data_IF_693513865952
#
_entry.id   IF_693513865952
#
_cell.length_a   1.000
_cell.length_b   1.000
_cell.length_c   1.000
_cell.angle_alpha   90.00
_cell.angle_beta   90.00
_cell.angle_gamma   90.00
#
_symmetry.space_group_name_H-M   'P 1'
#
loop_
_entity.id
_entity.type
_entity.pdbx_description
1 polymer ?
#
# COMPACT_ATOMS: atom_id res chain seq x y z
N UNK A 1 -50.08 -0.82 -42.58
CA UNK A 1 -50.54 -1.95 -43.73
C UNK A 1 -51.08 -1.40 -45.07
N UNK A 2 -51.68 -2.47 -46.07
CA UNK A 2 -52.00 -1.38 -47.16
C UNK A 2 -53.21 -2.74 -47.39
N UNK A 3 -54.48 -2.45 -47.91
CA UNK A 3 -55.36 -3.84 -48.67
C UNK A 3 -54.28 -3.50 -49.88
N UNK A 4 -54.72 -4.90 -50.60
CA UNK A 4 -54.70 -5.01 -52.21
C UNK A 4 -55.82 -5.51 -52.56
N UNK A 5 -56.13 -4.67 -53.43
CA UNK A 5 -57.27 -5.17 -54.48
C UNK A 5 -57.46 -5.76 -56.07
N UNK A 6 -57.62 -6.57 -56.35
CA UNK A 6 -57.50 -7.23 -57.22
C UNK A 6 -58.91 -6.88 -58.06
N UNK A 7 -58.84 -6.33 -59.46
CA UNK A 7 -59.81 -6.36 -60.03
C UNK A 7 -59.82 -6.92 -61.48
N UNK A 8 -61.36 -7.75 -61.81
CA UNK A 8 -61.44 -8.39 -63.12
C UNK A 8 -62.67 -7.43 -63.63
N UNK A 9 -62.73 -7.95 -65.09
CA UNK A 9 -63.71 -7.72 -65.68
C UNK A 9 -65.05 -7.61 -65.53
N UNK A 10 -65.41 -8.35 -64.45
CA UNK A 10 -66.64 -8.93 -63.57
C UNK A 10 -66.89 -8.39 -62.43
N UNK A 11 -66.05 -8.48 -61.65
CA UNK A 11 -65.50 -8.45 -60.01
C UNK A 11 -64.61 -7.58 -59.77
N UNK A 12 -64.82 -7.30 -58.05
CA UNK A 12 -63.15 -7.01 -57.45
C UNK A 12 -63.16 -7.93 -55.88
N UNK A 13 -61.87 -8.41 -55.80
CA UNK A 13 -61.67 -8.54 -54.69
C UNK A 13 -60.30 -7.84 -53.70
N UNK A 14 -60.46 -7.94 -52.34
CA UNK A 14 -59.96 -6.59 -51.20
C UNK A 14 -59.46 -7.90 -50.55
N UNK A 15 -57.97 -7.82 -50.13
CA UNK A 15 -57.42 -8.77 -49.56
C UNK A 15 -56.67 -7.47 -48.07
N UNK A 16 -57.46 -7.46 -47.50
CA UNK A 16 -56.98 -6.61 -46.16
C UNK A 16 -55.99 -6.71 -45.09
N UNK A 17 -55.18 -5.22 -45.36
CA UNK A 17 -53.48 -6.06 -44.28
C UNK A 17 -52.57 -6.79 -45.33
N UNK A 18 -53.07 -7.11 -46.55
CA UNK A 18 -52.19 -7.99 -47.26
C UNK A 18 -50.67 -7.48 -47.80
N UNK A 19 -50.48 -6.20 -47.73
CA UNK A 19 -49.27 -5.61 -48.19
C UNK A 19 -48.48 -4.58 -46.54
N UNK A 20 -47.66 -4.70 -46.70
CA UNK A 20 -46.59 -4.07 -45.23
C UNK A 20 -45.98 -3.69 -46.54
N UNK A 21 -45.43 -2.00 -46.33
CA UNK A 21 -44.56 -1.74 -46.47
C UNK A 21 -42.69 -1.74 -45.78
N UNK A 22 -42.26 -2.40 -46.12
CA UNK A 22 -40.57 -2.75 -45.38
C UNK A 22 -40.23 -1.12 -45.20
N UNK A 23 -39.89 -0.11 -44.78
CA UNK A 23 -38.76 0.77 -44.59
C UNK A 23 -37.27 0.17 -44.85
N UNK A 24 -36.59 0.16 -46.18
CA UNK A 24 -35.46 0.26 -46.10
C UNK A 24 -34.82 0.28 -44.78
N UNK A 25 -34.21 -0.28 -43.79
CA UNK A 25 -33.70 0.01 -42.39
C UNK A 25 -32.07 -0.33 -42.88
N UNK A 26 -31.68 0.78 -42.92
CA UNK A 26 -30.43 1.32 -43.48
C UNK A 26 -29.28 0.66 -41.99
N UNK A 27 -28.34 -0.14 -41.81
CA UNK A 27 -26.99 -0.14 -40.81
C UNK A 27 -26.91 0.48 -40.52
N UNK A 28 -26.30 0.84 -38.93
CA UNK A 28 -25.89 1.68 -38.46
C UNK A 28 -24.43 1.82 -38.56
N UNK A 29 -23.75 3.21 -38.98
CA UNK A 29 -22.38 3.80 -39.02
C UNK A 29 -21.69 4.20 -38.06
N UNK A 30 -20.35 3.98 -37.61
CA UNK A 30 -19.69 4.63 -36.72
C UNK A 30 -18.51 5.25 -37.32
N UNK A 31 -18.46 6.79 -37.47
CA UNK A 31 -17.74 7.71 -37.86
C UNK A 31 -16.53 8.25 -36.85
N UNK A 32 -16.86 7.85 -35.88
CA UNK A 32 -15.38 8.84 -34.68
C UNK A 32 -16.25 8.49 -33.32
N UNK A 33 -15.05 8.70 -32.89
CA UNK A 33 -16.08 9.08 -30.79
C UNK A 33 -14.89 10.04 -30.43
N UNK A 34 -15.69 10.93 -29.56
CA UNK A 34 -14.90 11.82 -28.76
C UNK A 34 -15.22 12.00 -27.40
N UNK A 35 -14.15 12.07 -26.43
CA UNK A 35 -12.82 12.02 -26.59
C UNK A 35 -12.79 10.15 -27.36
N UNK A 36 -11.70 9.99 -27.94
CA UNK A 36 -11.37 8.77 -28.61
C UNK A 36 -10.55 7.89 -27.45
N UNK A 37 -10.27 8.52 -26.26
CA UNK A 37 -9.69 7.94 -25.19
C UNK A 37 -9.95 8.20 -24.18
N UNK A 38 -9.77 7.41 -22.64
CA UNK A 38 -9.96 7.84 -21.06
C UNK A 38 -10.04 6.92 -20.12
N UNK A 39 -10.33 7.29 -19.33
CA UNK A 39 -9.75 6.45 -17.72
C UNK A 39 -10.62 4.83 -18.23
N UNK A 40 -9.52 3.91 -17.69
CA UNK A 40 -10.24 2.31 -17.32
C UNK A 40 -10.98 2.24 -16.50
N UNK A 41 -10.90 3.43 -15.57
CA UNK A 41 -12.26 3.36 -14.37
C UNK A 41 -13.75 3.67 -15.10
N UNK A 42 -14.04 3.85 -16.32
CA UNK A 42 -14.81 4.27 -16.89
C UNK A 42 -15.74 5.61 -16.18
N UNK A 43 -16.73 5.94 -16.65
CA UNK A 43 -17.67 6.52 -15.73
C UNK A 43 -17.30 8.51 -16.89
N UNK A 44 -16.92 8.11 -17.73
CA UNK A 44 -16.76 9.36 -18.96
C UNK A 44 -17.55 10.04 -19.70
N UNK A 45 -18.26 10.87 -20.39
CA UNK A 45 -19.06 10.54 -21.34
C UNK A 45 -18.17 11.10 -22.45
N UNK A 46 -18.73 10.06 -23.29
CA UNK A 46 -18.11 9.51 -24.87
C UNK A 46 -19.06 9.91 -26.17
N UNK A 47 -19.24 10.91 -26.61
CA UNK A 47 -20.01 10.80 -27.77
C UNK A 47 -19.59 10.59 -29.00
N UNK A 48 -20.44 9.60 -29.87
CA UNK A 48 -20.40 8.40 -30.83
C UNK A 48 -21.09 9.38 -32.02
N UNK A 49 -19.72 9.54 -33.40
CA UNK A 49 -20.69 10.16 -33.83
C UNK A 49 -20.98 9.06 -35.31
N UNK A 50 -22.03 9.03 -36.27
CA UNK A 50 -22.13 8.28 -36.78
C UNK A 50 -23.45 8.42 -37.41
N UNK A 51 -24.74 7.22 -38.41
CA UNK A 51 -25.07 7.64 -39.22
C UNK A 51 -26.70 6.63 -38.64
N UNK A 52 -27.93 6.25 -39.06
CA UNK A 52 -28.84 5.48 -38.73
C UNK A 52 -28.86 4.71 -37.69
N UNK A 53 -28.46 5.31 -36.41
CA UNK A 53 -28.79 4.88 -35.09
C UNK A 53 -30.00 5.38 -34.94
N UNK A 54 -30.78 4.37 -34.40
CA UNK A 54 -32.07 4.10 -34.32
C UNK A 54 -32.52 2.94 -32.85
N UNK A 55 -33.09 3.72 -31.75
CA UNK A 55 -33.65 3.69 -30.46
C UNK A 55 -34.54 2.16 -30.77
N UNK A 56 -34.40 0.88 -29.81
CA UNK A 56 -33.52 1.22 -28.68
C UNK A 56 -32.38 0.78 -29.30
N UNK A 57 -31.56 1.68 -28.34
CA UNK A 57 -29.87 1.31 -28.55
C UNK A 57 -29.09 0.41 -27.99
N UNK A 58 -28.49 -0.46 -28.01
CA UNK A 58 -26.87 -0.72 -26.81
C UNK A 58 -25.61 -0.16 -27.43
N UNK A 59 -24.71 -0.22 -26.74
CA UNK A 59 -23.56 0.09 -27.04
C UNK A 59 -22.53 -0.64 -26.24
N UNK A 60 -21.50 -1.29 -26.80
CA UNK A 60 -20.29 -2.26 -25.92
C UNK A 60 -19.04 -1.48 -26.20
N UNK A 61 -18.28 -1.84 -25.45
CA UNK A 61 -16.80 -1.48 -25.36
C UNK A 61 -16.33 -2.84 -25.46
N UNK A 62 -15.29 -3.78 -26.52
CA UNK A 62 -14.62 -4.95 -26.52
C UNK A 62 -13.02 -4.87 -26.18
N UNK A 63 -12.45 -4.62 -25.15
CA UNK A 63 -12.70 -5.26 -23.71
C UNK A 63 -13.37 -4.05 -23.18
N UNK A 64 -14.34 -4.15 -21.92
CA UNK A 64 -14.55 -3.08 -21.09
C UNK A 64 -15.99 -3.59 -20.88
N UNK A 65 -17.16 -4.48 -21.68
CA UNK A 65 -18.53 -4.17 -21.30
C UNK A 65 -19.63 -3.30 -21.72
N UNK A 66 -20.71 -3.16 -21.63
CA UNK A 66 -21.99 -2.54 -21.75
C UNK A 66 -21.82 -0.86 -21.06
N UNK A 67 -21.86 0.02 -22.54
CA UNK A 67 -22.21 1.34 -21.74
C UNK A 67 -23.39 1.82 -21.63
N UNK A 68 -23.22 2.88 -20.57
CA UNK A 68 -24.42 3.36 -19.96
C UNK A 68 -25.03 4.17 -21.51
N UNK A 69 -25.91 3.96 -22.12
CA UNK A 69 -26.57 5.15 -23.25
C UNK A 69 -27.06 6.36 -22.61
N UNK A 70 -26.96 7.26 -22.60
CA UNK A 70 -27.50 8.54 -21.85
C UNK A 70 -28.85 9.42 -23.08
N UNK A 71 -27.89 9.65 -24.10
CA UNK A 71 -28.84 10.38 -25.09
C UNK A 71 -28.80 9.61 -27.15
N UNK A 72 -29.72 9.66 -27.36
CA UNK A 72 -29.68 9.46 -28.91
C UNK A 72 -30.50 9.84 -29.66
N UNK A 73 -30.16 11.44 -30.32
CA UNK A 73 -31.11 12.35 -30.79
C UNK A 73 -31.74 11.51 -32.13
N UNK A 74 -32.55 12.39 -32.27
CA UNK A 74 -34.39 12.51 -33.35
C UNK A 74 -33.06 12.22 -34.70
N UNK A 75 -31.94 12.53 -34.83
CA UNK A 75 -31.22 12.14 -36.02
C UNK A 75 -30.65 11.35 -36.72
N UNK A 76 -30.23 10.47 -35.48
CA UNK A 76 -30.21 9.21 -35.29
C UNK A 76 -28.09 9.47 -36.02
N UNK A 77 -27.70 10.28 -35.67
CA UNK A 77 -26.13 10.63 -35.71
C UNK A 77 -25.44 10.84 -34.97
N UNK A 78 -25.56 10.65 -33.63
CA UNK A 78 -25.02 10.49 -32.72
C UNK A 78 -25.11 9.92 -31.70
N UNK A 79 -24.58 9.45 -30.77
CA UNK A 79 -24.81 8.74 -29.75
C UNK A 79 -24.20 9.38 -28.34
N UNK A 80 -24.60 9.54 -27.25
CA UNK A 80 -23.93 9.96 -26.06
C UNK A 80 -23.88 9.01 -25.22
N UNK A 81 -23.05 8.44 -24.68
CA UNK A 81 -22.73 7.48 -23.69
C UNK A 81 -22.03 7.37 -22.59
N UNK A 82 -22.23 6.69 -21.63
CA UNK A 82 -20.84 7.12 -20.16
C UNK A 82 -19.86 5.85 -20.45
N UNK A 83 -18.48 5.39 -20.67
CA UNK A 83 -18.10 4.76 -20.54
C UNK A 83 -17.90 3.29 -19.65
N UNK A 84 -18.05 2.25 -19.44
CA UNK A 84 -17.80 1.11 -18.84
C UNK A 84 -16.52 1.08 -17.94
N UNK A 85 -16.56 0.47 -16.83
CA UNK A 85 -15.26 -0.22 -16.72
C UNK A 85 -14.42 -0.86 -17.08
N UNK A 86 -13.33 -0.92 -17.33
CA UNK A 86 -12.80 -1.71 -18.57
C UNK A 86 -11.67 -2.49 -17.39
N UNK A 87 -11.33 -3.41 -17.37
CA UNK A 87 -10.13 -4.19 -16.62
C UNK A 87 -8.63 -4.30 -17.81
N UNK A 88 -7.90 -2.99 -17.40
CA UNK A 88 -6.45 -2.62 -18.28
C UNK A 88 -5.60 -3.24 -17.73
N UNK A 89 -4.33 -3.65 -18.17
CA UNK A 89 -2.75 -3.56 -17.96
C UNK A 89 -2.83 -2.33 -16.94
N UNK A 90 -1.63 -2.44 -15.98
CA UNK A 90 -1.48 -0.87 -14.98
C UNK A 90 -0.70 -0.49 -15.59
N UNK A 91 0.24 -0.81 -16.83
CA UNK A 91 1.25 -0.37 -17.40
C UNK A 91 1.48 -0.31 -18.82
N UNK A 92 -0.02 -0.54 -19.33
CA UNK A 92 -0.57 -0.60 -21.10
C UNK A 92 -1.46 -0.03 -21.29
N UNK A 93 -2.09 0.58 -22.02
CA UNK A 93 -3.10 1.58 -22.96
C UNK A 93 -3.86 -0.02 -23.46
N UNK A 94 -5.00 -0.20 -22.99
CA UNK A 94 -6.10 -0.89 -24.23
C UNK A 94 -7.18 -0.55 -25.11
N UNK A 95 -6.99 -1.29 -26.43
CA UNK A 95 -7.88 -0.53 -27.56
C UNK A 95 -8.86 -1.27 -27.44
N UNK A 96 -10.34 -0.47 -27.54
CA UNK A 96 -11.60 -1.36 -27.66
C UNK A 96 -11.98 -1.04 -28.81
N UNK A 97 -12.59 -2.12 -29.38
CA UNK A 97 -13.41 -2.19 -30.18
C UNK A 97 -14.91 -1.79 -29.55
N UNK A 98 -15.54 -0.83 -30.51
CA UNK A 98 -16.85 0.17 -29.92
C UNK A 98 -17.89 -0.61 -31.00
N UNK A 99 -18.95 -1.24 -30.27
CA UNK A 99 -19.81 -2.11 -30.93
C UNK A 99 -21.44 -1.43 -30.42
N UNK A 100 -22.00 -1.11 -31.70
CA UNK A 100 -23.34 -0.19 -31.96
C UNK A 100 -24.40 -1.36 -32.23
N UNK A 101 -25.79 -1.61 -31.61
CA UNK A 101 -26.76 -2.00 -31.89
C UNK A 101 -27.62 -1.36 -31.69
N UNK A 102 -28.71 -1.35 -33.16
CA UNK A 102 -29.58 -0.31 -33.33
C UNK A 102 -31.00 -1.56 -33.17
N UNK A 103 -32.26 -1.02 -32.86
CA UNK A 103 -33.21 -1.61 -32.27
C UNK A 103 -32.77 -2.82 -31.58
N UNK A 104 -32.44 -2.70 -30.36
CA UNK A 104 -31.94 -3.27 -29.67
C UNK A 104 -32.88 -4.26 -29.38
N UNK A 105 -33.24 -5.87 -28.85
CA UNK A 105 -33.95 -6.73 -28.05
C UNK A 105 -35.11 -6.61 -28.91
N UNK A 106 -35.41 -6.13 -30.58
CA UNK A 106 -36.67 -5.93 -30.72
C UNK A 106 -36.98 -7.20 -32.08
N UNK A 107 -36.07 -8.05 -32.17
CA UNK A 107 -35.52 -9.18 -33.05
C UNK A 107 -35.51 -8.85 -34.47
N UNK A 108 -34.94 -7.00 -34.77
CA UNK A 108 -34.51 -6.45 -35.68
C UNK A 108 -33.37 -5.87 -35.89
N UNK A 109 -32.38 -6.24 -34.92
CA UNK A 109 -31.22 -5.91 -34.46
C UNK A 109 -30.56 -5.99 -35.47
N UNK A 110 -29.51 -4.15 -35.47
CA UNK A 110 -28.26 -4.02 -36.60
C UNK A 110 -27.22 -3.67 -36.00
N UNK A 111 -26.35 -4.35 -36.50
CA UNK A 111 -25.01 -4.03 -35.46
C UNK A 111 -23.97 -3.58 -36.52
N UNK A 112 -23.08 -2.61 -35.95
CA UNK A 112 -22.04 -2.23 -36.29
C UNK A 112 -20.68 -2.84 -35.46
N UNK A 113 -19.44 -2.64 -35.73
CA UNK A 113 -18.69 -2.50 -34.70
C UNK A 113 -17.32 -1.73 -35.36
N UNK A 114 -16.47 -0.47 -34.84
CA UNK A 114 -15.64 0.19 -35.38
C UNK A 114 -14.74 -0.80 -34.16
N UNK A 115 -13.36 -0.85 -35.03
CA UNK A 115 -12.36 -1.79 -34.23
C UNK A 115 -10.98 -0.44 -34.12
N UNK A 116 -10.60 -0.85 -32.74
CA UNK A 116 -9.65 -0.17 -31.97
C UNK A 116 -10.42 1.66 -31.99
N UNK A 117 -11.65 1.78 -31.77
CA UNK A 117 -12.21 3.16 -31.53
C UNK A 117 -11.92 3.82 -30.48
N UNK A 118 -11.70 3.48 -29.43
CA UNK A 118 -11.49 4.12 -28.03
C UNK A 118 -10.35 3.56 -27.39
N UNK A 119 -9.64 4.11 -26.95
CA UNK A 119 -8.42 3.62 -25.64
C UNK A 119 -8.57 4.04 -24.36
N UNK A 120 -8.93 2.81 -23.68
CA UNK A 120 -9.15 3.05 -22.51
C UNK A 120 -7.45 3.44 -21.85
N UNK A 121 -6.97 4.02 -20.97
CA UNK A 121 -5.73 4.34 -20.71
C UNK A 121 -5.53 3.59 -19.55
N UNK A 122 -3.98 3.46 -19.23
CA UNK A 122 -3.54 2.60 -18.36
C UNK A 122 -3.28 3.97 -16.75
N UNK A 123 -3.99 3.43 -15.62
CA UNK A 123 -3.49 3.87 -14.65
C UNK A 123 -1.99 4.18 -14.39
N UNK A 124 -1.32 4.88 -14.28
CA UNK A 124 0.16 4.72 -13.63
C UNK A 124 0.61 6.01 -12.70
N UNK A 125 0.81 5.12 -11.69
CA UNK A 125 1.20 6.23 -10.51
C UNK A 125 2.32 6.15 -10.16
N UNK A 126 2.87 7.68 -9.70
CA UNK A 126 4.51 7.72 -9.41
C UNK A 126 4.42 7.09 -7.81
N UNK A 127 5.00 6.30 -6.77
CA UNK A 127 5.45 6.36 -5.85
C UNK A 127 5.39 7.48 -5.10
N UNK A 128 4.97 7.80 -3.49
CA UNK A 128 5.43 8.96 -2.49
C UNK A 128 5.26 8.02 -1.32
N UNK A 129 6.31 8.87 -1.05
CA UNK A 129 6.67 8.19 0.46
C UNK A 129 6.45 8.74 1.92
N UNK A 130 5.65 8.66 2.53
CA UNK A 130 5.41 9.15 3.77
C UNK A 130 6.16 8.65 5.15
N UNK A 131 6.28 7.54 5.65
CA UNK A 131 7.56 7.37 6.75
C UNK A 131 7.85 5.63 6.29
N UNK A 132 9.06 5.54 7.42
CA UNK A 132 8.97 4.26 7.67
C UNK A 132 8.55 4.01 8.85
N UNK A 133 8.74 2.80 9.68
CA UNK A 133 8.46 2.44 10.85
C UNK A 133 8.91 0.83 10.82
N UNK A 134 9.77 0.70 11.82
CA UNK A 134 10.95 1.47 12.05
C UNK A 134 11.37 1.75 11.10
N UNK A 135 12.11 2.99 11.33
CA UNK A 135 13.26 3.72 10.79
C UNK A 135 14.52 3.10 10.72
N UNK A 136 14.67 2.53 11.56
CA UNK A 136 16.18 1.57 12.09
C UNK A 136 16.38 0.58 12.43
N UNK A 137 17.23 -0.38 12.41
CA UNK A 137 18.11 -0.90 12.73
C UNK A 137 18.86 -1.82 12.36
N UNK A 138 19.46 -2.87 12.64
CA UNK A 138 20.76 -3.78 12.88
C UNK A 138 21.84 -3.84 11.43
N UNK A 139 22.75 -3.98 11.32
CA UNK A 139 23.32 -4.08 9.62
C UNK A 139 23.09 -4.91 9.56
N UNK A 140 22.85 -6.34 10.19
CA UNK A 140 22.42 -7.58 9.46
C UNK A 140 20.89 -7.74 8.90
N UNK A 141 20.62 -6.73 8.97
CA UNK A 141 19.10 -6.61 8.37
C UNK A 141 17.92 -6.90 9.00
N UNK A 142 17.22 -7.48 8.66
CA UNK A 142 15.93 -8.49 8.87
C UNK A 142 15.14 -7.71 9.32
N UNK A 143 14.84 -6.82 9.96
CA UNK A 143 13.97 -5.66 10.46
C UNK A 143 12.89 -5.35 9.58
N UNK A 144 11.74 -6.19 10.07
CA UNK A 144 10.50 -6.07 9.38
C UNK A 144 9.86 -4.47 9.36
N UNK A 145 10.26 -3.36 8.13
CA UNK A 145 9.99 -2.31 8.01
C UNK A 145 8.30 -2.19 7.20
N UNK A 146 7.45 -1.16 7.91
CA UNK A 146 6.18 -1.25 7.41
C UNK A 146 6.60 0.49 6.61
N UNK A 147 6.80 0.66 5.35
CA UNK A 147 6.41 1.89 4.24
C UNK A 147 5.17 2.08 4.33
N UNK A 148 5.14 3.22 4.56
CA UNK A 148 3.54 4.50 4.38
C UNK A 148 3.59 4.96 3.07
N UNK A 149 2.78 5.62 2.81
CA UNK A 149 2.65 6.10 0.79
C UNK A 149 1.19 5.88 0.29
N UNK A 150 1.55 6.37 -0.78
CA UNK A 150 0.75 6.17 -1.69
C UNK A 150 1.61 5.78 -3.34
N UNK A 151 0.51 5.70 -3.99
CA UNK A 151 0.95 5.25 -5.56
C UNK A 151 1.78 4.01 -5.73
N UNK A 152 1.59 2.80 -4.49
CA UNK A 152 2.32 1.51 -4.69
C UNK A 152 1.43 0.84 -5.82
N UNK A 153 1.98 0.35 -6.93
CA UNK A 153 1.16 -0.65 -7.59
C UNK A 153 2.06 -2.07 -7.98
N UNK A 154 1.59 -3.51 -7.24
CA UNK A 154 2.26 -4.51 -7.06
C UNK A 154 2.45 -4.64 -9.13
N UNK A 155 3.73 -5.57 -9.01
CA UNK A 155 4.49 -5.95 -8.05
C UNK A 155 5.67 -4.58 -7.80
N UNK A 156 6.23 -4.60 -6.50
CA UNK A 156 7.25 -3.91 -5.96
C UNK A 156 8.67 -3.97 -5.73
N UNK A 157 9.27 -3.42 -6.09
CA UNK A 157 10.83 -2.82 -6.27
C UNK A 157 11.39 -2.21 -4.72
N UNK A 158 11.42 -2.81 -3.79
CA UNK A 158 12.15 -1.48 -2.67
C UNK A 158 13.42 -2.03 -2.09
N UNK A 159 14.28 -0.39 -2.58
CA UNK A 159 15.83 -0.57 -2.57
C UNK A 159 16.03 0.58 -1.00
N UNK A 160 16.65 -0.14 -0.29
CA UNK A 160 17.31 0.34 0.78
C UNK A 160 19.26 0.60 0.80
N UNK A 161 19.09 1.80 0.10
CA UNK A 161 20.25 2.08 -0.68
C UNK A 161 20.72 1.74 -1.93
N UNK A 162 21.57 0.67 -2.31
CA UNK A 162 21.81 -0.20 -3.12
C UNK A 162 21.24 -1.53 -3.32
N UNK A 163 20.56 -1.75 -1.98
CA UNK A 163 20.33 -3.46 -1.34
C UNK A 163 19.23 -3.34 -1.34
N UNK A 164 18.44 -4.44 -2.20
CA UNK A 164 17.12 -4.65 -2.64
C UNK A 164 16.49 -5.30 -1.16
N UNK A 165 15.20 -4.91 -0.74
CA UNK A 165 14.68 -5.44 0.32
C UNK A 165 13.78 -6.67 -0.02
N UNK A 166 13.66 -7.54 0.65
CA UNK A 166 12.15 -8.57 0.43
C UNK A 166 10.88 -8.07 0.90
N UNK A 167 10.00 -8.09 -0.12
CA UNK A 167 8.45 -7.63 0.15
C UNK A 167 7.89 -8.69 0.74
N UNK A 168 6.67 -8.07 1.88
CA UNK A 168 6.28 -9.43 2.31
C UNK A 168 4.57 -9.17 1.87
N UNK A 169 4.11 -7.93 1.74
CA UNK A 169 3.35 -7.50 0.96
C UNK A 169 2.99 -6.14 0.34
N UNK A 170 2.20 -5.62 -0.45
CA UNK A 170 2.02 -4.37 -0.57
C UNK A 170 0.76 -3.93 -0.96
N UNK A 171 -0.13 -3.13 -0.72
CA UNK A 171 -1.33 -2.80 -1.23
C UNK A 171 -1.11 -0.87 -1.90
N UNK A 172 -2.12 -0.11 -2.22
CA UNK A 172 -1.75 1.37 -2.75
C UNK A 172 -1.38 2.00 -1.94
N UNK A 173 -1.37 1.67 -0.29
CA UNK A 173 -0.96 2.85 0.78
C UNK A 173 0.23 2.61 1.42
N UNK A 174 0.94 1.10 1.50
CA UNK A 174 1.47 0.37 2.36
C UNK A 174 2.41 -0.62 2.11
N UNK A 175 3.28 -0.89 1.79
CA UNK A 175 4.18 -2.02 1.78
C UNK A 175 4.84 -2.32 3.05
N UNK A 176 5.11 -3.56 3.05
CA UNK A 176 5.61 -4.41 4.37
C UNK A 176 7.01 -5.08 3.72
N UNK A 177 7.84 -4.76 4.29
CA UNK A 177 8.96 -5.52 3.45
C UNK A 177 10.25 -5.95 4.82
N UNK A 178 11.39 -6.72 4.31
CA UNK A 178 12.02 -7.08 5.53
C UNK A 178 13.82 -6.48 4.99
N UNK A 179 14.00 -5.30 5.57
CA UNK A 179 15.38 -4.59 5.27
C UNK A 179 16.48 -5.71 4.86
N UNK A 180 17.11 -5.74 4.41
CA UNK A 180 18.25 -6.39 3.87
C UNK A 180 19.42 -6.07 4.59
N UNK A 181 20.27 -6.97 4.63
CA UNK A 181 21.88 -6.56 5.17
C UNK A 181 22.44 -5.89 4.43
N UNK A 182 23.27 -4.79 5.40
CA UNK A 182 24.19 -3.90 4.42
C UNK A 182 25.93 -3.92 4.96
N UNK A 183 26.84 -3.75 4.26
CA UNK A 183 27.81 -3.94 4.56
C UNK A 183 28.60 -2.60 5.08
N UNK A 184 29.06 -2.23 6.95
CA UNK A 184 28.96 -0.76 7.05
C UNK A 184 30.04 -0.25 6.12
N UNK A 185 30.05 0.83 5.68
CA UNK A 185 31.75 2.07 5.56
C UNK A 185 32.46 1.76 6.51
N UNK A 186 32.52 1.69 7.88
CA UNK A 186 33.27 1.76 8.63
C UNK A 186 32.25 1.19 10.29
N UNK A 187 33.46 -0.01 11.05
CA UNK A 187 32.92 -0.79 11.88
C UNK A 187 32.55 0.15 12.88
N UNK A 188 31.33 -0.04 13.54
CA UNK A 188 30.89 0.60 14.76
C UNK A 188 30.06 1.94 14.46
N UNK A 189 30.02 2.03 13.08
CA UNK A 189 29.51 3.80 12.44
C UNK A 189 28.21 3.42 11.85
N UNK A 190 26.83 4.25 12.81
CA UNK A 190 25.49 3.97 12.37
C UNK A 190 25.92 4.94 10.24
N UNK A 191 24.77 3.70 9.75
CA UNK A 191 25.16 4.31 8.12
C UNK A 191 23.74 4.54 7.70
N UNK A 192 23.64 5.47 7.11
CA UNK A 192 22.47 5.83 6.98
C UNK A 192 22.02 5.77 5.28
N UNK A 193 21.09 5.01 4.99
CA UNK A 193 20.58 4.56 3.39
C UNK A 193 19.29 5.51 3.19
N UNK A 194 19.16 5.80 1.55
CA UNK A 194 18.02 6.06 1.18
C UNK A 194 17.12 5.46 0.65
N UNK A 195 16.17 4.94 1.22
CA UNK A 195 14.92 3.86 0.70
C UNK A 195 14.25 4.52 -0.37
N UNK A 196 13.94 3.88 -1.40
CA UNK A 196 13.39 4.38 -2.59
C UNK A 196 12.13 3.04 -2.73
N UNK A 197 11.40 3.26 -3.39
CA UNK A 197 10.20 2.18 -3.68
C UNK A 197 9.97 1.95 -5.63
N UNK A 198 10.14 1.38 -6.19
CA UNK A 198 9.74 1.12 -7.86
C UNK A 198 8.75 0.21 -8.33
N UNK A 199 7.70 0.83 -8.79
CA UNK A 199 6.37 0.24 -8.93
C UNK A 199 7.22 -0.80 -10.75
N UNK A 200 7.49 -1.96 -10.43
CA UNK A 200 8.02 -2.48 -11.47
C UNK A 200 7.41 -2.60 -13.05
N UNK A 201 5.93 -2.82 -12.68
CA UNK A 201 5.34 -2.73 -14.48
C UNK A 201 5.58 -1.44 -14.75
N UNK A 202 5.78 -0.82 -14.43
CA UNK A 202 5.51 0.78 -14.86
C UNK A 202 6.52 1.14 -15.02
N UNK A 203 7.78 0.88 -14.29
CA UNK A 203 8.48 1.38 -14.21
C UNK A 203 8.94 2.58 -13.35
N UNK A 204 7.85 3.07 -12.69
CA UNK A 204 8.00 4.09 -11.88
C UNK A 204 8.71 4.15 -10.55
N UNK A 205 9.63 5.40 -10.46
CA UNK A 205 10.36 4.92 -8.79
C UNK A 205 9.41 6.32 -8.00
N UNK A 206 9.68 6.16 -6.84
CA UNK A 206 9.71 7.10 -6.00
C UNK A 206 9.76 8.82 -6.11
N UNK A 207 9.13 9.51 -6.24
CA UNK A 207 9.56 10.82 -6.27
C UNK A 207 10.68 11.43 -4.80
N UNK A 208 10.47 10.91 -3.98
CA UNK A 208 11.27 11.05 -2.72
C UNK A 208 11.63 9.95 -2.32
N UNK A 209 12.78 10.46 -1.24
CA UNK A 209 13.65 8.89 -0.07
C UNK A 209 13.39 9.40 0.99
N UNK A 210 13.17 7.93 2.17
CA UNK A 210 13.03 8.07 3.23
C UNK A 210 14.49 7.82 4.06
N UNK A 211 15.23 8.20 4.63
CA UNK A 211 16.02 7.69 5.19
C UNK A 211 15.97 6.46 6.25
N UNK A 212 16.61 5.57 6.34
CA UNK A 212 16.86 4.34 7.11
C UNK A 212 18.34 4.68 7.39
N UNK A 213 17.82 4.42 9.47
CA UNK A 213 19.30 4.37 9.99
C UNK A 213 19.81 2.54 9.95
N UNK A 214 20.43 2.44 9.23
CA UNK A 214 21.27 1.11 9.63
C UNK A 214 22.37 1.13 10.93
N UNK A 215 22.20 0.37 11.67
CA UNK A 215 23.24 0.26 12.59
C UNK A 215 22.62 -0.29 13.85
N UNK A 216 22.49 0.57 14.79
CA UNK A 216 22.10 -0.19 16.11
C UNK A 216 21.05 0.45 17.14
N UNK A 217 19.92 0.36 16.57
CA UNK A 217 18.63 1.09 17.09
C UNK A 217 17.96 0.20 18.82
N UNK A 218 18.52 0.22 19.62
CA UNK A 218 18.58 -0.40 20.69
C UNK A 218 17.90 0.74 21.74
N UNK A 219 17.11 0.35 22.18
CA UNK A 219 16.64 1.41 23.35
C UNK A 219 15.91 1.08 24.56
N UNK A 220 15.81 1.09 25.99
CA UNK A 220 15.40 0.80 27.21
C UNK A 220 14.32 1.92 27.49
N UNK A 221 12.94 1.73 27.18
CA UNK A 221 11.80 2.08 27.70
C UNK A 221 11.53 2.73 29.16
N UNK A 222 11.99 1.59 29.91
CA UNK A 222 12.03 1.44 32.01
C UNK A 222 12.81 0.45 32.16
N UNK A 223 12.19 0.29 33.38
CA UNK A 223 12.77 -0.46 34.52
C UNK A 223 12.06 -0.95 35.55
N UNK A 224 11.64 -2.58 35.75
CA UNK A 224 9.97 -2.40 36.75
C UNK A 224 10.63 -3.45 37.81
N UNK A 225 10.75 -3.53 38.91
CA UNK A 225 10.90 -2.01 39.74
C UNK A 225 11.90 -1.13 39.32
N UNK A 226 11.48 0.10 39.50
CA UNK A 226 12.93 1.08 39.18
C UNK A 226 13.20 1.17 40.47
N UNK A 227 13.24 0.56 41.86
CA UNK A 227 13.69 0.90 43.37
C UNK A 227 14.25 -0.42 43.70
N UNK A 228 15.28 -0.31 44.53
CA UNK A 228 15.12 -1.56 45.31
C UNK A 228 16.11 -1.13 46.50
N UNK A 229 16.55 -1.96 47.34
CA UNK A 229 17.82 -2.03 48.47
C UNK A 229 19.26 -1.88 48.21
N UNK A 230 19.78 -1.18 48.60
CA UNK A 230 21.04 -1.15 49.10
C UNK A 230 22.04 -2.52 48.92
N UNK A 231 21.09 -3.48 49.54
CA UNK A 231 21.81 -4.94 49.66
C UNK A 231 22.01 -5.53 48.49
N UNK A 232 21.07 -5.45 47.22
CA UNK A 232 20.79 -5.52 45.82
C UNK A 232 20.53 -6.55 45.75
N UNK A 233 21.00 -7.75 44.63
CA UNK A 233 19.80 -8.47 43.95
C UNK A 233 18.65 -8.25 43.87
N UNK A 234 18.14 -7.12 43.53
CA UNK A 234 16.61 -7.05 43.47
C UNK A 234 16.15 -7.60 41.87
N UNK A 235 15.23 -8.39 41.85
CA UNK A 235 15.05 -9.00 40.67
C UNK A 235 14.01 -7.78 40.00
N UNK A 236 14.24 -7.30 38.50
CA UNK A 236 13.83 -6.09 37.61
C UNK A 236 13.75 -6.47 36.00
N UNK A 237 12.69 -6.38 36.17
CA UNK A 237 12.55 -6.23 34.36
C UNK A 237 12.85 -5.02 33.90
N UNK A 238 14.20 -4.72 32.92
CA UNK A 238 13.96 -3.71 31.42
C UNK A 238 13.27 -3.85 30.42
N UNK A 239 12.68 -3.25 30.41
CA UNK A 239 11.45 -2.92 28.92
C UNK A 239 12.27 -2.20 27.90
N UNK A 240 12.18 -2.31 26.91
CA UNK A 240 12.53 -1.65 25.66
C UNK A 240 12.50 -2.21 23.69
N UNK A 241 13.65 -2.33 23.15
CA UNK A 241 13.57 -2.50 21.73
C UNK A 241 14.91 -2.87 21.50
N UNK A 242 15.40 -4.03 20.61
CA UNK A 242 16.79 -4.20 20.56
C UNK A 242 17.60 -4.98 21.14
N UNK A 243 17.29 -5.52 22.49
CA UNK A 243 17.56 -6.58 22.90
C UNK A 243 18.20 -7.85 22.30
N UNK A 244 19.07 -8.06 22.14
CA UNK A 244 20.00 -9.84 21.22
C UNK A 244 20.66 -10.45 21.97
N UNK A 245 20.99 -11.04 22.52
CA UNK A 245 21.60 -12.26 23.39
C UNK A 245 23.14 -12.65 22.35
N UNK A 246 24.49 -12.35 23.13
CA UNK A 246 24.31 -12.23 24.27
C UNK A 246 24.52 -10.63 24.72
N UNK A 247 23.65 -10.14 25.94
CA UNK A 247 23.30 -8.82 26.68
C UNK A 247 24.43 -8.85 27.64
N UNK A 248 24.74 -8.11 27.95
CA UNK A 248 25.42 -7.30 28.99
C UNK A 248 24.73 -6.10 30.01
N UNK A 249 24.09 -6.07 31.16
CA UNK A 249 23.49 -4.85 31.53
C UNK A 249 24.56 -4.48 33.19
N UNK A 250 25.52 -3.37 32.70
CA UNK A 250 25.85 -2.54 33.78
C UNK A 250 24.94 -1.47 34.78
N UNK A 251 25.49 -1.76 35.65
CA UNK A 251 24.53 -0.36 36.63
C UNK A 251 26.07 -0.03 37.28
N UNK A 252 25.46 1.56 36.86
CA UNK A 252 26.61 3.03 37.04
C UNK A 252 26.22 3.53 37.94
N UNK A 253 26.98 2.94 39.46
CA UNK A 253 26.70 3.77 41.05
C UNK A 253 27.43 4.81 40.75
N UNK A 254 27.84 5.69 40.45
CA UNK A 254 28.18 7.19 40.19
C UNK A 254 29.94 6.81 40.61
N UNK A 255 29.79 5.88 39.37
CA UNK A 255 31.66 6.22 38.73
C UNK A 255 32.04 4.37 38.94
N UNK A 256 31.08 3.55 39.63
CA UNK A 256 31.25 2.25 39.80
C UNK A 256 30.53 1.52 39.38
N UNK A 257 31.02 0.62 38.36
CA UNK A 257 30.38 0.03 37.39
C UNK A 257 30.09 -1.54 37.71
N UNK A 258 28.79 -2.07 37.93
CA UNK A 258 28.92 -3.20 38.32
C UNK A 258 27.88 -4.26 37.34
N UNK A 259 28.00 -5.33 36.96
CA UNK A 259 27.22 -6.55 36.27
C UNK A 259 26.31 -6.76 36.85
N UNK A 260 24.93 -6.56 36.16
CA UNK A 260 23.65 -7.05 36.77
C UNK A 260 23.54 -8.53 36.29
N UNK A 261 22.95 -9.59 36.78
CA UNK A 261 23.22 -11.05 36.52
C UNK A 261 21.63 -10.95 35.42
N UNK A 262 21.65 -11.22 34.47
CA UNK A 262 20.87 -11.57 33.21
C UNK A 262 20.22 -12.94 33.31
N UNK A 263 18.97 -12.67 33.30
CA UNK A 263 18.11 -14.06 33.95
C UNK A 263 17.56 -14.44 32.41
N UNK A 264 17.09 -13.56 31.63
CA UNK A 264 16.33 -14.00 30.48
C UNK A 264 16.78 -12.66 29.39
N UNK A 265 16.49 -13.11 28.07
CA UNK A 265 16.56 -11.85 26.97
C UNK A 265 15.53 -12.57 26.08
N UNK A 266 15.08 -11.43 26.25
CA UNK A 266 13.66 -11.23 24.82
C UNK A 266 14.09 -9.83 24.13
N UNK A 267 13.91 -9.64 22.66
CA UNK A 267 13.98 -8.38 21.74
C UNK A 267 13.42 -6.92 22.16
N UNK A 268 12.61 -7.58 23.16
CA UNK A 268 11.92 -5.97 23.82
C UNK A 268 12.09 -6.24 25.34
N UNK A 269 12.14 -7.20 26.52
CA UNK A 269 12.15 -7.21 27.57
C UNK A 269 14.16 -8.16 28.07
N UNK A 270 14.77 -7.54 29.17
CA UNK A 270 15.61 -8.29 29.74
C UNK A 270 14.76 -8.62 31.35
N UNK A 271 14.92 -9.90 32.07
CA UNK A 271 15.02 -10.29 33.01
C UNK A 271 16.17 -10.29 34.25
N UNK A 272 16.55 -9.62 34.70
CA UNK A 272 17.63 -8.92 35.23
C UNK A 272 17.56 -9.13 36.86
N UNK A 273 19.18 -9.48 37.75
CA UNK A 273 19.13 -9.09 39.27
C UNK A 273 19.80 -7.95 39.49
N UNK A 274 19.54 -7.00 39.83
CA UNK A 274 20.13 -5.42 40.12
C UNK A 274 21.78 -5.71 41.29
N UNK A 275 22.65 -5.62 41.17
CA UNK A 275 23.50 -6.14 41.93
C UNK A 275 23.69 -5.51 43.68
N UNK A 276 24.12 -5.58 44.18
CA UNK A 276 24.27 -4.72 45.64
C UNK A 276 25.08 -3.31 45.55
N UNK A 277 24.82 -2.12 45.96
CA UNK A 277 25.30 -0.76 46.09
C UNK A 277 26.56 -0.80 46.67
N UNK A 278 27.48 -0.17 46.04
CA UNK A 278 29.14 -0.34 45.89
C UNK A 278 30.07 1.03 46.69
N UNK A 279 28.77 2.06 46.35
CA UNK A 279 29.42 3.33 46.66
C UNK A 279 29.39 3.58 48.51
N UNK A 280 29.75 4.69 48.74
CA UNK A 280 29.56 5.12 49.93
C UNK A 280 28.04 5.38 50.33
N UNK A 281 27.96 5.14 51.45
CA UNK A 281 26.60 5.77 52.00
C UNK A 281 26.78 6.42 53.32
N UNK A 282 26.21 7.96 52.64
CA UNK A 282 25.93 8.82 53.61
C UNK A 282 25.80 8.64 54.80
N UNK A 283 25.84 9.48 56.29
CA UNK A 283 25.34 9.32 57.67
C UNK A 283 23.69 9.23 57.36
N UNK A 284 23.29 10.09 56.56
CA UNK A 284 21.70 10.52 56.72
C UNK A 284 20.59 9.22 55.70
N UNK A 285 21.57 8.01 55.24
CA UNK A 285 21.00 7.29 54.72
C UNK A 285 20.21 7.51 53.36
N UNK A 286 20.04 8.41 52.73
CA UNK A 286 19.61 9.07 51.71
C UNK A 286 19.25 8.05 50.59
N UNK A 287 18.17 7.95 49.69
CA UNK A 287 18.24 7.05 48.37
C UNK A 287 19.26 7.44 47.13
N UNK A 288 19.90 6.37 46.91
CA UNK A 288 21.02 7.09 45.70
C UNK A 288 20.98 6.13 44.57
N UNK A 289 20.65 7.08 43.34
CA UNK A 289 20.32 6.66 41.92
C UNK A 289 21.42 5.65 41.29
N UNK A 290 21.62 4.88 40.44
CA UNK A 290 22.03 4.73 39.53
C UNK A 290 21.85 4.58 38.13
N UNK A 291 22.94 4.28 37.26
CA UNK A 291 22.21 4.52 35.74
C UNK A 291 22.92 2.82 34.98
N UNK A 292 21.23 2.67 34.25
CA UNK A 292 21.18 1.38 33.76
C UNK A 292 21.92 1.74 32.01
N UNK A 293 23.16 0.51 32.02
CA UNK A 293 23.73 0.56 31.13
C UNK A 293 23.33 -0.99 30.40
N UNK A 294 22.62 -1.14 29.02
CA UNK A 294 22.79 -2.28 28.52
C UNK A 294 23.48 -2.39 27.65
N UNK A 295 23.96 -3.34 27.53
CA UNK A 295 25.14 -3.63 25.76
C UNK A 295 25.15 -4.70 24.94
N UNK A 296 24.26 -5.20 23.62
CA UNK A 296 24.51 -6.36 23.02
C UNK A 296 25.73 -6.36 22.71
N UNK A 297 26.51 -7.59 23.35
CA UNK A 297 27.84 -7.94 22.95
C UNK A 297 28.40 -8.40 21.36
N UNK A 298 27.29 -8.93 21.01
CA UNK A 298 27.15 -9.30 19.70
C UNK A 298 27.54 -8.15 18.60
N UNK A 299 27.38 -6.73 19.05
CA UNK A 299 27.21 -6.02 17.85
C UNK A 299 27.75 -4.19 18.99
N UNK A 300 28.22 -4.81 20.09
CA UNK A 300 28.47 -3.46 20.88
C UNK A 300 28.19 -2.41 21.14
N UNK A 301 26.23 -2.52 20.45
CA UNK A 301 25.56 -1.62 20.83
C UNK A 301 25.74 -1.54 22.75
N UNK A 302 25.39 -0.32 23.40
CA UNK A 302 25.14 0.00 24.13
C UNK A 302 24.04 1.18 24.49
N UNK A 303 22.89 1.21 25.14
CA UNK A 303 22.36 2.18 25.37
C UNK A 303 22.05 2.35 26.52
N UNK A 304 21.60 3.69 27.34
CA UNK A 304 21.78 4.36 29.02
C UNK A 304 20.04 4.07 29.00
N UNK A 305 19.57 3.29 29.72
CA UNK A 305 18.16 3.32 30.35
C UNK A 305 18.16 4.58 31.64
N UNK A 306 16.70 4.30 32.03
CA UNK A 306 15.97 5.45 33.37
C UNK A 306 16.83 4.71 34.38
N UNK A 307 17.18 5.56 35.55
CA UNK A 307 17.91 5.63 36.92
C UNK A 307 16.81 4.53 37.66
N UNK A 308 17.64 3.55 38.53
CA UNK A 308 17.73 2.65 39.48
C UNK A 308 17.50 3.50 40.78
N UNK A 309 16.87 3.33 41.46
CA UNK A 309 17.03 3.93 42.83
C UNK A 309 17.22 3.09 44.02
N UNK A 310 18.39 2.95 44.81
CA UNK A 310 19.13 2.28 45.53
C UNK A 310 17.95 3.09 47.31
N UNK A 311 17.40 2.05 47.68
CA UNK A 311 16.59 2.53 49.36
C UNK A 311 17.82 1.77 50.00
N UNK A 312 17.46 2.52 51.25
CA UNK A 312 18.16 2.60 52.67
C UNK A 312 17.08 1.52 52.99
N UNK A 313 17.41 0.38 53.77
CA UNK A 313 16.26 -0.43 54.53
C UNK A 313 15.36 0.13 55.22
N UNK A 314 14.20 0.09 55.75
CA UNK A 314 13.36 0.21 56.64
C UNK A 314 14.14 -0.50 57.38
N UNK A 315 14.31 -0.50 58.62
CA UNK A 315 14.17 -0.66 59.84
C UNK A 315 15.08 -2.02 60.09
N UNK A 316 15.85 -1.85 60.80
CA UNK A 316 16.18 -2.61 62.20
C UNK A 316 16.44 -1.70 63.38
N UNK A 317 15.82 -0.63 63.79
CA UNK A 317 16.11 0.35 65.19
C UNK A 317 16.00 -0.81 66.26
N UNK A 318 17.07 -1.34 66.54
CA UNK A 318 17.87 -2.23 67.62
C UNK A 318 17.86 -1.11 68.83
N UNK A 319 17.06 -1.15 69.88
CA UNK A 319 17.23 -0.67 70.89
C UNK A 319 18.04 -1.89 72.00
#
# INVERSE_FOLDING_TARGET
MVSVVVTTVASSATATDAFRYSAQQLPPLIYSLQPSSGSARGGETVTIYGANFQEPVKVEFSPGGVAQVVDVPPGGNQITVITPQNSVPIDADTTASVTVTSLFGTGRDQTVTKPSAFTFKAEVTTPVLYALSPNAGPIEGGTRVTIFGTGFQYPVQVLFGDREAQVVSSNFNQIVCIAPSIAPSQPGSPTVVQVQVKNILTGKVSSNTLAYRYGEAMFVSGITPNTGYILGWTPATIYGQGFVAPVQVLVDQGGIQVEAEVLSVSGTSLQVKIPPYRGVIGDQCAPVTATIKVTNLGSNLSVTGPTFTYLCSGGISGT
#
